data_IF_026650129767
#
_entry.id   IF_026650129767
#
_cell.length_a   1.000
_cell.length_b   1.000
_cell.length_c   1.000
_cell.angle_alpha   90.00
_cell.angle_beta   90.00
_cell.angle_gamma   90.00
#
_symmetry.space_group_name_H-M   'P 1'
#
loop_
_entity.id
_entity.type
_entity.pdbx_description
1 polymer ?
#
# COMPACT_ATOMS: atom_id res chain seq x y z
N UNK A 1 4.78 15.70 -4.24
CA UNK A 1 5.59 14.05 -3.93
C UNK A 1 4.55 13.06 -4.09
N UNK A 2 4.08 11.95 -4.48
CA UNK A 2 3.31 11.00 -3.90
C UNK A 2 4.06 10.16 -3.50
N UNK A 3 3.97 9.46 -2.39
CA UNK A 3 4.74 8.13 -1.76
C UNK A 3 4.61 6.72 -2.62
N UNK A 4 5.21 6.45 -3.49
CA UNK A 4 4.89 5.30 -4.17
C UNK A 4 5.03 3.90 -3.75
N UNK A 5 4.16 3.22 -2.97
CA UNK A 5 5.22 1.70 -2.29
C UNK A 5 5.37 0.54 -3.35
N UNK A 6 6.31 0.95 -3.73
CA UNK A 6 7.48 -0.29 -4.57
C UNK A 6 7.39 -1.32 -4.02
N UNK A 7 8.01 -1.61 -2.59
CA UNK A 7 8.47 -2.94 -2.04
C UNK A 7 7.65 -3.43 -1.27
N UNK A 8 7.02 -4.20 -0.97
CA UNK A 8 5.86 -4.70 -0.47
C UNK A 8 5.44 -6.33 -0.68
N UNK A 9 4.68 -6.81 -0.24
CA UNK A 9 4.27 -8.74 -0.47
C UNK A 9 3.09 -8.53 -1.50
N UNK A 10 3.27 -8.10 -2.63
CA UNK A 10 2.46 -8.32 -3.91
C UNK A 10 1.25 -9.86 -3.82
N UNK A 11 1.49 -10.76 -3.16
CA UNK A 11 1.53 -11.75 -3.26
C UNK A 11 0.33 -11.80 -2.08
N UNK A 12 0.44 -11.06 -1.01
CA UNK A 12 -0.97 -11.37 -0.44
C UNK A 12 -1.67 -10.03 0.23
N UNK A 13 -0.67 -9.01 -0.15
CA UNK A 13 -1.17 -7.36 0.05
C UNK A 13 -1.56 -6.85 -1.07
N UNK A 14 -2.40 -5.87 -1.32
CA UNK A 14 -2.74 -5.09 -2.19
C UNK A 14 -2.58 -3.61 -2.07
N UNK A 15 -2.23 -2.53 -2.76
CA UNK A 15 -2.37 -1.01 -2.75
C UNK A 15 -3.65 -0.45 -3.29
N UNK A 16 -3.73 0.40 -2.05
CA UNK A 16 -5.42 1.21 -2.35
C UNK A 16 -4.81 2.64 -2.55
N UNK A 17 -4.54 3.19 -3.59
CA UNK A 17 -4.78 5.29 -4.31
C UNK A 17 -6.11 5.78 -3.82
N UNK A 18 -5.50 6.81 -2.52
CA UNK A 18 -6.28 7.70 -2.25
C UNK A 18 -5.99 8.62 -3.22
N UNK A 19 -6.90 8.98 -3.84
CA UNK A 19 -7.18 10.46 -4.81
C UNK A 19 -7.23 11.46 -3.96
N UNK A 20 -8.00 11.54 -2.94
CA UNK A 20 -8.23 12.76 -1.83
C UNK A 20 -6.92 13.14 -1.01
N UNK A 21 -6.28 12.52 -0.64
CA UNK A 21 -4.76 12.75 0.05
C UNK A 21 -3.70 12.48 -0.81
N UNK A 22 -3.63 11.63 -2.01
CA UNK A 22 -2.27 11.68 -2.93
C UNK A 22 -1.77 10.58 -2.42
N UNK A 23 -1.95 9.68 -1.96
CA UNK A 23 -1.64 8.81 -0.70
C UNK A 23 -1.46 6.95 -1.12
N UNK A 24 -0.79 6.68 -0.95
CA UNK A 24 -0.99 4.72 -1.13
C UNK A 24 -1.22 4.09 -0.06
N UNK A 25 -2.18 3.23 0.34
CA UNK A 25 -2.00 2.67 1.55
C UNK A 25 -1.85 1.31 0.99
N UNK A 26 -1.35 0.12 1.54
CA UNK A 26 -0.80 -1.36 1.12
C UNK A 26 -1.60 -1.98 2.15
N UNK A 27 -2.44 -2.70 2.11
CA UNK A 27 -3.17 -3.55 2.79
C UNK A 27 -3.43 -4.88 2.25
N UNK A 28 -3.62 -6.27 3.57
CA UNK A 28 -4.34 -7.49 2.90
C UNK A 28 -5.21 -7.74 2.03
N UNK A 29 -5.13 -8.34 0.94
CA UNK A 29 -5.96 -9.01 0.23
C UNK A 29 -7.12 -9.53 1.22
N UNK A 30 -7.03 -9.93 1.99
CA UNK A 30 -7.97 -11.19 2.67
C UNK A 30 -8.53 -10.19 4.02
N UNK A 31 -7.70 -9.04 4.39
CA UNK A 31 -8.32 -8.00 5.45
C UNK A 31 -7.85 -6.79 5.36
N UNK A 32 -8.38 -6.19 4.61
CA UNK A 32 -8.29 -4.38 4.55
C UNK A 32 -8.44 -3.81 5.56
N UNK A 33 -8.19 -4.43 6.67
CA UNK A 33 -8.33 -3.73 7.91
C UNK A 33 -6.84 -3.95 8.66
N UNK A 34 -5.73 -4.99 7.90
CA UNK A 34 -4.27 -5.05 8.57
C UNK A 34 -3.79 -4.42 7.36
N UNK A 35 -3.02 -3.11 7.72
CA UNK A 35 -1.65 -2.34 6.40
C UNK A 35 -0.47 -3.36 6.42
N UNK A 36 -0.20 -4.00 5.63
CA UNK A 36 0.98 -4.41 5.11
C UNK A 36 1.91 -4.02 5.14
N UNK A 37 3.02 -4.71 5.87
CA UNK A 37 4.91 -3.78 5.97
C UNK A 37 4.98 -3.61 4.72
N UNK A 38 5.60 -2.13 4.02
CA UNK A 38 5.86 -1.52 2.89
C UNK A 38 7.47 -1.50 3.47
N UNK A 39 8.32 -1.71 2.63
CA UNK A 39 10.02 -1.65 2.70
C UNK A 39 10.53 -0.51 2.09
N UNK A 40 10.05 -0.01 1.63
CA UNK A 40 10.34 1.15 0.05
C UNK A 40 9.14 2.08 -0.18
N UNK A 41 9.53 2.63 -0.36
CA UNK A 41 8.90 4.21 -0.63
C UNK A 41 9.34 5.02 -2.28
N UNK A 42 9.13 5.42 -3.08
CA UNK A 42 9.65 6.52 -4.21
C UNK A 42 8.89 7.91 -3.91
#
# INVERSE_FOLDING_TARGET
CVSIPVSYDRSKCKQIFHQETCSFTVVEKENPEKTCVVKGWI
#
